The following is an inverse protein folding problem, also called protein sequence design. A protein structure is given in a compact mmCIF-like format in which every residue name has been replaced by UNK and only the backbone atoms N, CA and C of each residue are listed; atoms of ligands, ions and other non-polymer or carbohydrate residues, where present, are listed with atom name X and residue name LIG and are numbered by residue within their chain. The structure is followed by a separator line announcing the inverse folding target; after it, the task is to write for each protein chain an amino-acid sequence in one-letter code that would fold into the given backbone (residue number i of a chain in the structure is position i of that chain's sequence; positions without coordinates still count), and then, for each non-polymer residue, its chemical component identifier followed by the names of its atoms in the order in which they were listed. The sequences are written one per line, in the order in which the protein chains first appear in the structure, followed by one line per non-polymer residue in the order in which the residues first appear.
data_IF_305945860025
#
_entry.id   IF_305945860025
#
_cell.length_a   1.000
_cell.length_b   1.000
_cell.length_c   1.000
_cell.angle_alpha   90.00
_cell.angle_beta   90.00
_cell.angle_gamma   90.00
#
_symmetry.space_group_name_H-M   'P 1'
#
loop_
_entity.id
_entity.type
_entity.pdbx_description
1 polymer ?
#
# COMPACT_ATOMS: atom_id res chain seq x y z
N UNK A 1 6.03 16.95 -48.68
CA UNK A 1 5.81 15.37 -48.43
C UNK A 1 6.18 14.59 -47.98
N UNK A 2 8.03 14.76 -47.28
CA UNK A 2 8.94 14.05 -46.61
C UNK A 2 8.37 14.13 -45.02
N UNK A 3 7.89 15.56 -44.51
CA UNK A 3 7.91 15.23 -42.81
C UNK A 3 6.32 14.55 -42.94
N UNK A 4 5.30 14.67 -43.53
CA UNK A 4 3.93 13.92 -43.18
C UNK A 4 4.51 12.61 -43.12
N UNK A 5 4.75 12.37 -43.95
CA UNK A 5 5.41 10.60 -43.54
C UNK A 5 5.84 9.99 -42.61
N UNK A 6 6.73 11.12 -41.79
CA UNK A 6 7.52 10.44 -40.74
C UNK A 6 6.54 10.61 -39.66
N UNK A 7 5.93 11.42 -39.68
CA UNK A 7 4.47 12.16 -38.26
C UNK A 7 3.81 10.95 -38.97
N UNK A 8 2.95 10.73 -39.63
CA UNK A 8 1.80 9.42 -40.07
C UNK A 8 2.84 7.59 -39.76
N UNK A 9 4.23 7.86 -39.98
CA UNK A 9 5.26 6.16 -39.41
C UNK A 9 4.88 6.12 -37.87
N UNK A 10 4.98 7.61 -37.33
CA UNK A 10 5.12 7.52 -35.89
C UNK A 10 3.88 7.23 -35.34
N UNK A 11 2.46 8.09 -35.91
CA UNK A 11 1.22 7.47 -35.41
C UNK A 11 1.17 6.20 -35.81
N UNK A 12 1.25 5.57 -36.33
CA UNK A 12 1.25 4.46 -37.14
C UNK A 12 1.73 3.33 -36.78
N UNK A 13 2.55 3.66 -35.90
CA UNK A 13 3.90 2.63 -35.36
C UNK A 13 3.43 2.47 -33.80
N UNK A 14 3.03 4.00 -33.28
CA UNK A 14 2.18 3.78 -31.84
C UNK A 14 0.94 3.55 -31.68
N UNK A 15 0.26 2.96 -33.27
CA UNK A 15 -1.36 2.00 -33.07
C UNK A 15 -0.69 0.54 -32.74
N UNK A 16 0.15 0.35 -33.20
CA UNK A 16 0.62 -1.56 -33.17
C UNK A 16 1.58 -1.68 -31.85
N UNK A 17 1.55 -1.52 -30.71
CA UNK A 17 2.40 -1.86 -29.64
C UNK A 17 1.52 -2.15 -28.39
N UNK A 18 0.31 -1.84 -28.65
CA UNK A 18 -0.86 -1.60 -26.91
C UNK A 18 -0.43 -3.40 -26.67
N UNK A 19 -0.20 -3.43 -26.03
CA UNK A 19 -0.05 -5.01 -25.16
C UNK A 19 -1.53 -5.38 -24.75
N UNK A 20 -1.77 -6.34 -23.95
CA UNK A 20 -3.37 -6.99 -23.35
C UNK A 20 -3.76 -5.93 -22.95
N UNK A 21 -3.17 -4.95 -22.05
CA UNK A 21 -3.80 -4.62 -20.90
C UNK A 21 -4.86 -3.25 -21.74
N UNK A 22 -4.62 -2.96 -22.95
CA UNK A 22 -5.60 -1.92 -23.64
C UNK A 22 -6.85 -2.29 -23.60
N UNK A 23 -6.76 -3.70 -23.05
CA UNK A 23 -9.00 -4.19 -23.31
C UNK A 23 -9.40 -4.63 -22.00
N UNK A 24 -8.17 -4.17 -21.09
CA UNK A 24 -9.14 -4.17 -19.37
C UNK A 24 -9.87 -2.60 -19.04
N UNK A 25 -10.94 -2.97 -18.12
CA UNK A 25 -11.50 -1.79 -17.54
C UNK A 25 -10.83 -0.91 -16.44
N UNK A 26 -10.20 -1.62 -15.82
CA UNK A 26 -9.14 -0.37 -14.77
C UNK A 26 -8.23 0.13 -15.39
N UNK A 27 -8.28 1.48 -15.38
CA UNK A 27 -7.48 2.48 -15.82
C UNK A 27 -6.04 2.70 -14.98
N UNK A 28 -5.95 1.88 -14.21
CA UNK A 28 -4.40 1.55 -13.41
C UNK A 28 -3.67 0.64 -15.00
N UNK A 29 -4.79 -0.63 -15.01
CA UNK A 29 -4.08 -1.31 -16.34
C UNK A 29 -3.89 -0.67 -17.55
N UNK A 30 -5.08 0.34 -17.80
CA UNK A 30 -5.06 0.82 -19.13
C UNK A 30 -3.46 1.94 -19.27
N UNK A 31 -3.70 2.70 -18.13
CA UNK A 31 -2.26 3.31 -18.50
C UNK A 31 -0.64 2.29 -18.48
N UNK A 32 -0.66 1.46 -18.44
CA UNK A 32 0.26 0.46 -18.79
C UNK A 32 0.05 0.01 -19.89
N UNK A 33 -0.63 -0.11 -21.07
CA UNK A 33 -0.81 -1.09 -22.40
C UNK A 33 0.12 -0.43 -23.21
N UNK A 34 0.54 0.44 -23.24
CA UNK A 34 1.76 0.94 -23.87
C UNK A 34 3.26 0.89 -23.70
N UNK A 35 3.22 0.33 -22.72
CA UNK A 35 4.70 0.11 -22.15
C UNK A 35 5.41 -0.94 -23.07
N UNK A 36 7.00 -1.22 -23.36
CA UNK A 36 7.36 -2.44 -23.61
C UNK A 36 7.43 -3.78 -23.35
N UNK A 37 6.91 -3.74 -22.51
CA UNK A 37 6.37 -4.98 -21.77
C UNK A 37 5.09 -5.64 -21.89
N UNK A 38 5.31 -6.70 -22.67
CA UNK A 38 4.22 -7.97 -22.76
C UNK A 38 3.57 -8.33 -21.85
N UNK A 39 2.81 -6.95 -21.18
CA UNK A 39 1.64 -7.36 -19.98
C UNK A 39 0.64 -8.25 -20.60
N UNK A 40 0.22 -9.25 -19.36
CA UNK A 40 -0.85 -9.98 -19.20
C UNK A 40 -1.97 -9.13 -18.17
N UNK A 41 -3.13 -8.87 -18.52
CA UNK A 41 -3.46 -9.11 -16.79
C UNK A 41 -3.57 -10.56 -16.32
N UNK A 42 -4.41 -10.55 -15.08
CA UNK A 42 -4.45 -11.82 -14.27
C UNK A 42 -5.42 -12.74 -14.94
N UNK A 43 -5.21 -13.50 -15.41
CA UNK A 43 -6.13 -14.99 -15.91
C UNK A 43 -5.55 -15.78 -16.45
N UNK A 44 -6.51 -16.86 -16.62
CA UNK A 44 -5.56 -18.49 -17.28
C UNK A 44 -5.30 -18.28 -18.35
N UNK A 45 -5.16 -17.19 -19.53
CA UNK A 45 -4.13 -16.80 -20.53
C UNK A 45 -2.86 -16.99 -20.09
N UNK A 46 -2.68 -15.92 -19.13
CA UNK A 46 -1.08 -15.94 -18.52
C UNK A 46 -0.89 -16.89 -18.21
N UNK A 47 -1.16 -17.80 -17.01
CA UNK A 47 -0.90 -18.96 -16.53
C UNK A 47 -0.89 -20.16 -18.13
N UNK A 48 -1.65 -20.39 -18.67
CA UNK A 48 -1.46 -21.02 -19.88
C UNK A 48 0.12 -21.03 -20.57
N UNK A 49 0.29 -19.66 -21.11
CA UNK A 49 1.26 -18.72 -21.91
C UNK A 49 2.83 -19.13 -20.74
N UNK A 50 2.58 -19.44 -19.33
CA UNK A 50 4.15 -19.21 -18.84
C UNK A 50 4.20 -20.90 -18.69
N UNK A 51 2.96 -21.87 -18.55
CA UNK A 51 3.33 -23.43 -18.96
C UNK A 51 3.77 -23.24 -20.21
N UNK A 52 3.07 -23.03 -21.60
CA UNK A 52 3.78 -23.11 -22.56
C UNK A 52 5.01 -23.35 -23.01
N UNK A 53 5.38 -21.73 -22.32
CA UNK A 53 6.81 -21.25 -23.20
C UNK A 53 7.61 -22.00 -21.91
N UNK A 54 7.24 -22.62 -20.61
CA UNK A 54 8.22 -22.77 -19.54
C UNK A 54 8.83 -21.92 -18.76
N UNK A 55 8.43 -20.82 -18.63
CA UNK A 55 8.87 -19.48 -18.32
C UNK A 55 8.15 -19.42 -16.98
N UNK A 56 8.46 -19.05 -15.65
CA UNK A 56 8.11 -18.22 -14.28
C UNK A 56 7.01 -17.04 -14.75
N UNK A 57 6.98 -17.42 -13.84
CA UNK A 57 5.33 -15.73 -13.71
C UNK A 57 6.27 -14.53 -13.25
N UNK A 58 5.65 -13.23 -13.63
CA UNK A 58 6.59 -12.08 -12.79
C UNK A 58 4.95 -11.51 -12.68
N UNK A 59 4.28 -11.26 -11.39
CA UNK A 59 3.28 -10.58 -11.03
C UNK A 59 3.91 -9.54 -10.55
N UNK A 60 3.52 -8.45 -11.21
CA UNK A 60 3.17 -7.23 -10.48
C UNK A 60 2.14 -5.98 -10.08
N UNK A 61 1.84 -6.12 -8.60
CA UNK A 61 0.75 -5.13 -8.38
C UNK A 61 0.74 -4.10 -7.78
N UNK A 62 -0.21 -3.43 -8.23
CA UNK A 62 -0.26 -2.29 -7.93
C UNK A 62 -1.71 -1.23 -8.22
N UNK A 63 -2.00 0.16 -8.34
CA UNK A 63 -3.29 0.53 -7.97
C UNK A 63 -2.87 1.60 -8.66
N UNK A 64 -3.81 2.84 -8.93
CA UNK A 64 -3.74 4.55 -9.38
C UNK A 64 -3.21 5.36 -8.63
N UNK A 65 -3.34 5.16 -7.66
CA UNK A 65 -2.47 6.46 -6.70
C UNK A 65 -1.03 5.95 -5.89
N UNK A 66 -0.82 4.93 -6.42
CA UNK A 66 0.47 4.33 -5.91
C UNK A 66 1.89 5.25 -6.28
N UNK A 67 2.15 6.17 -5.84
CA UNK A 67 3.42 6.54 -6.13
C UNK A 67 4.60 5.75 -6.64
N UNK A 68 5.50 4.97 -5.94
CA UNK A 68 5.90 4.14 -6.10
C UNK A 68 5.67 3.12 -7.41
N UNK A 69 4.66 2.73 -7.54
CA UNK A 69 4.46 2.36 -8.67
C UNK A 69 4.59 2.91 -10.05
N UNK A 70 3.81 4.20 -9.74
CA UNK A 70 4.42 5.13 -11.50
C UNK A 70 5.84 4.87 -11.12
N UNK A 71 6.71 5.52 -9.98
CA UNK A 71 8.16 5.91 -10.16
C UNK A 71 8.95 4.27 -11.00
N UNK A 72 8.03 2.95 -10.46
CA UNK A 72 8.64 1.73 -11.28
C UNK A 72 8.44 1.96 -12.33
N UNK A 73 7.22 2.02 -12.77
CA UNK A 73 6.84 2.19 -14.02
C UNK A 73 8.17 3.12 -14.85
N UNK A 74 7.62 4.19 -15.11
CA UNK A 74 8.37 5.17 -15.58
C UNK A 74 10.32 4.78 -15.91
N UNK A 75 10.65 4.46 -14.38
CA UNK A 75 11.93 3.97 -14.33
C UNK A 75 12.40 3.16 -15.18
N UNK A 76 11.51 1.89 -14.93
CA UNK A 76 11.69 0.55 -15.71
C UNK A 76 10.61 -0.32 -16.24
N UNK A 77 9.38 0.31 -16.34
CA UNK A 77 8.67 -0.88 -17.51
C UNK A 77 8.69 -0.21 -18.72
N UNK A 78 8.87 1.44 -18.70
CA UNK A 78 8.54 2.13 -19.69
C UNK A 78 10.32 2.15 -20.82
N UNK A 79 11.52 1.06 -20.38
CA UNK A 79 12.43 0.99 -20.71
C UNK A 79 12.41 -0.32 -21.03
N UNK A 80 13.25 0.04 -22.83
CA UNK A 80 13.09 -0.78 -24.14
C UNK A 80 13.85 -2.17 -23.37
N UNK A 81 15.14 -1.61 -22.94
CA UNK A 81 16.44 -2.19 -22.19
C UNK A 81 15.38 -4.22 -21.23
N UNK A 82 15.26 -2.98 -20.17
CA UNK A 82 14.43 -3.93 -19.00
C UNK A 82 13.61 -4.78 -19.47
N UNK A 83 12.49 -4.32 -19.80
CA UNK A 83 10.96 -4.98 -20.70
C UNK A 83 11.70 -6.19 -21.92
N UNK A 84 12.93 -5.66 -22.53
CA UNK A 84 13.45 -6.79 -23.01
C UNK A 84 13.85 -8.40 -22.13
N UNK A 85 14.35 -7.98 -21.35
CA UNK A 85 14.68 -8.68 -20.04
C UNK A 85 13.83 -9.43 -19.61
N UNK A 86 12.94 -9.06 -18.94
CA UNK A 86 11.59 -9.29 -18.91
C UNK A 86 10.89 -9.99 -19.75
N UNK A 87 10.39 -9.43 -21.04
CA UNK A 87 9.48 -10.38 -21.82
C UNK A 87 10.44 -11.88 -22.13
N UNK A 88 12.15 -11.99 -22.19
CA UNK A 88 12.74 -13.04 -22.64
C UNK A 88 12.61 -13.98 -21.76
N UNK A 89 12.49 -13.43 -20.23
CA UNK A 89 12.43 -14.27 -19.03
C UNK A 89 11.08 -14.59 -18.56
N UNK A 90 10.52 -14.07 -19.10
CA UNK A 90 8.86 -13.98 -17.78
C UNK A 90 7.61 -14.17 -18.54
N UNK A 91 6.75 -14.63 -18.49
CA UNK A 91 5.32 -13.85 -18.51
C UNK A 91 4.91 -13.06 -17.16
N UNK A 92 4.71 -12.26 -17.86
CA UNK A 92 4.65 -10.68 -17.24
C UNK A 92 3.30 -10.35 -17.09
N UNK A 93 2.92 -10.14 -15.76
CA UNK A 93 0.86 -10.13 -15.28
C UNK A 93 1.19 -8.75 -14.51
N UNK A 94 0.34 -7.86 -14.81
CA UNK A 94 -0.26 -6.67 -14.43
C UNK A 94 -1.39 -7.04 -13.69
N UNK A 95 -1.68 -6.23 -12.17
CA UNK A 95 -2.56 -6.87 -11.58
C UNK A 95 -2.77 -5.28 -10.83
N UNK A 96 -4.46 -5.07 -11.43
CA UNK A 96 -5.04 -4.04 -10.29
C UNK A 96 -5.32 -4.33 -8.95
N UNK A 97 -5.00 -4.15 -7.71
CA UNK A 97 -5.01 -4.47 -6.74
C UNK A 97 -6.81 -4.01 -5.87
N UNK A 98 -7.10 -2.62 -6.81
CA UNK A 98 -8.57 -1.99 -6.40
C UNK A 98 -9.20 -2.97 -6.95
N UNK A 99 -9.03 -3.27 -8.20
CA UNK A 99 -10.05 -4.76 -8.85
C UNK A 99 -9.82 -6.37 -8.49
N UNK A 100 -8.38 -6.74 -8.08
CA UNK A 100 -8.50 -7.89 -7.48
C UNK A 100 -7.71 -7.74 -6.05
N UNK A 101 -8.08 -7.69 -4.74
CA UNK A 101 -7.87 -7.49 -4.17
C UNK A 101 -7.19 -8.96 -3.26
N UNK A 102 -8.42 -9.89 -3.23
CA UNK A 102 -8.03 -11.10 -3.38
C UNK A 102 -6.63 -11.57 -3.99
N UNK A 103 -6.32 -11.39 -4.62
CA UNK A 103 -4.93 -11.81 -5.30
C UNK A 103 -3.75 -11.25 -4.94
N UNK A 104 -3.86 -9.71 -4.33
CA UNK A 104 -3.02 -8.96 -3.38
C UNK A 104 -2.77 -9.49 -2.36
N UNK A 105 -3.77 -9.79 -1.63
CA UNK A 105 -3.22 -9.79 -0.06
C UNK A 105 -2.77 -11.79 -0.31
N UNK A 106 -2.91 -12.42 -1.06
CA UNK A 106 -2.17 -13.59 -1.00
C UNK A 106 -0.51 -13.39 -1.27
N UNK A 107 -0.38 -12.50 -2.67
CA UNK A 107 0.92 -12.28 -2.88
C UNK A 107 1.32 -11.14 -1.95
N UNK A 108 0.76 -10.45 -1.23
CA UNK A 108 1.29 -9.79 0.19
C UNK A 108 1.63 -10.85 1.08
N UNK A 109 0.94 -11.40 1.48
CA UNK A 109 1.16 -12.34 3.04
C UNK A 109 2.46 -13.42 2.13
N UNK A 110 3.12 -13.71 0.89
CA UNK A 110 3.69 -14.53 0.33
C UNK A 110 5.07 -13.30 0.80
N UNK A 111 5.37 -12.12 0.42
CA UNK A 111 6.53 -11.09 0.30
C UNK A 111 6.93 -11.00 1.41
N UNK A 112 5.92 -11.02 2.36
CA UNK A 112 6.12 -10.39 4.14
C UNK A 112 6.80 -11.64 4.50
N UNK A 113 6.91 -12.79 4.50
CA UNK A 113 6.84 -13.80 4.93
C UNK A 113 8.77 -14.21 4.30
N UNK A 114 9.03 -13.97 3.29
CA UNK A 114 10.13 -13.79 2.11
C UNK A 114 10.97 -12.63 3.21
N UNK A 115 10.60 -11.74 2.70
CA UNK A 115 11.53 -10.34 3.13
C UNK A 115 10.72 -9.72 4.37
N UNK A 116 10.30 -10.25 5.40
CA UNK A 116 9.47 -9.83 6.58
C UNK A 116 9.05 -8.30 6.65
N UNK A 117 8.87 -8.03 5.14
CA UNK A 117 8.39 -6.19 4.85
C UNK A 117 7.42 -6.60 3.82
N UNK A 118 6.85 -5.63 3.35
CA UNK A 118 5.69 -5.70 2.49
C UNK A 118 5.49 -4.03 1.93
N UNK A 119 4.71 -4.02 0.74
CA UNK A 119 4.06 -3.04 -0.14
C UNK A 119 3.96 -3.11 -1.49
N UNK A 120 3.46 -1.64 -2.44
CA UNK A 120 3.41 -1.62 -3.70
C UNK A 120 4.75 -0.51 -3.97
N UNK A 121 5.17 -0.50 -5.06
CA UNK A 121 4.71 -1.44 -6.29
C UNK A 121 5.56 -3.28 -5.73
N UNK A 122 4.30 -4.53 -6.14
CA UNK A 122 4.64 -5.52 -5.00
C UNK A 122 4.85 -6.49 -6.38
N UNK A 123 6.26 -7.41 -6.32
CA UNK A 123 6.68 -7.80 -7.55
C UNK A 123 7.13 -9.08 -7.08
N UNK A 124 6.29 -10.51 -7.56
CA UNK A 124 6.37 -11.90 -7.20
C UNK A 124 6.50 -12.44 -8.71
N UNK A 125 7.06 -13.61 -8.34
CA UNK A 125 8.00 -14.27 -9.07
C UNK A 125 7.90 -15.97 -8.40
N UNK A 126 6.74 -16.29 -9.56
CA UNK A 126 5.84 -17.38 -9.48
C UNK A 126 6.38 -18.50 -10.52
N UNK A 127 5.79 -19.83 -10.47
CA UNK A 127 6.23 -20.90 -10.89
C UNK A 127 4.64 -20.65 -11.70
N UNK A 128 4.62 -21.34 -13.15
CA UNK A 128 3.78 -21.38 -13.85
C UNK A 128 2.41 -21.08 -13.41
N UNK A 129 2.52 -22.24 -12.45
CA UNK A 129 0.88 -22.59 -11.52
C UNK A 129 0.32 -21.48 -10.77
N UNK A 130 1.06 -20.26 -10.35
CA UNK A 130 0.73 -19.02 -9.60
C UNK A 130 1.56 -19.09 -8.66
N UNK A 131 2.13 -20.29 -7.89
CA UNK A 131 2.50 -20.40 -6.80
C UNK A 131 3.77 -19.81 -6.09
N UNK A 132 3.75 -18.61 -5.21
CA UNK A 132 4.85 -17.44 -5.50
C UNK A 132 6.73 -18.27 -4.84
N UNK A 133 7.65 -18.04 -5.37
CA UNK A 133 8.81 -18.23 -4.75
C UNK A 133 9.72 -17.32 -4.18
N UNK A 134 9.75 -16.06 -4.87
CA UNK A 134 10.16 -15.01 -4.62
C UNK A 134 9.34 -13.47 -4.91
N UNK A 135 9.84 -12.60 -4.24
CA UNK A 135 9.21 -10.93 -3.87
C UNK A 135 9.84 -10.64 -3.50
N UNK A 136 9.80 -9.32 -3.61
CA UNK A 136 9.68 -7.51 -3.20
C UNK A 136 9.35 -6.16 -3.58
N UNK A 137 8.98 -5.57 -2.81
CA UNK A 137 8.39 -4.03 -2.86
C UNK A 137 9.05 -3.00 -4.39
N UNK A 138 9.90 -2.49 -4.35
CA UNK A 138 10.10 -1.46 -5.24
C UNK A 138 11.74 -2.05 -5.40
N UNK A 139 12.33 -2.14 -6.94
CA UNK A 139 13.74 -2.36 -7.06
C UNK A 139 14.00 -0.81 -8.16
N UNK A 140 15.32 -0.28 -7.74
CA UNK A 140 15.49 0.63 -8.66
C UNK A 140 16.18 -0.06 -10.14
N UNK A 141 16.34 0.72 -11.16
CA UNK A 141 16.70 0.27 -12.48
C UNK A 141 18.13 0.28 -12.24
N UNK A 142 18.76 0.71 -11.49
CA UNK A 142 20.58 0.75 -10.91
C UNK A 142 20.91 0.87 -9.85
N UNK A 143 21.94 0.36 -9.89
CA UNK A 143 22.69 0.41 -8.18
C UNK A 143 22.69 2.01 -7.81
N UNK A 144 22.16 3.10 -6.65
CA UNK A 144 22.15 3.97 -6.52
C UNK A 144 22.95 4.27 -4.78
N UNK A 145 23.79 3.10 -4.70
CA UNK A 145 24.46 3.11 -3.04
C UNK A 145 23.36 2.65 -2.00
N UNK A 146 22.47 2.44 -2.02
CA UNK A 146 21.27 2.40 -1.00
C UNK A 146 21.37 0.86 -0.85
N UNK A 147 22.10 -0.05 -0.86
CA UNK A 147 21.64 -1.59 -0.74
C UNK A 147 20.59 -2.48 -1.24
N UNK A 148 19.94 -1.79 -2.21
CA UNK A 148 18.88 -1.96 -3.17
C UNK A 148 19.27 -2.62 -4.20
N UNK A 149 18.75 -3.76 -4.50
CA UNK A 149 19.53 -4.52 -5.76
C UNK A 149 18.84 -4.41 -6.85
N UNK A 150 19.51 -3.95 -8.34
CA UNK A 150 19.06 -3.16 -9.25
C UNK A 150 17.77 -4.39 -9.64
N UNK A 151 16.99 -3.60 -10.76
CA UNK A 151 16.05 -4.22 -11.13
C UNK A 151 16.04 -5.58 -11.98
N UNK A 152 17.21 -5.31 -13.26
CA UNK A 152 18.01 -5.87 -13.94
C UNK A 152 18.90 -6.86 -13.27
N UNK A 153 18.92 -6.72 -13.09
CA UNK A 153 20.05 -7.81 -11.96
C UNK A 153 18.90 -9.43 -11.04
N UNK A 154 18.39 -8.49 -10.56
CA UNK A 154 17.06 -9.39 -9.99
C UNK A 154 16.81 -10.06 -11.36
N UNK A 155 15.86 -10.08 -11.93
CA UNK A 155 15.44 -10.66 -13.68
C UNK A 155 16.70 -11.26 -13.58
N UNK A 156 17.29 -11.03 -14.00
CA UNK A 156 18.63 -11.69 -14.62
C UNK A 156 19.25 -12.98 -13.54
N UNK A 157 19.18 -12.77 -12.13
CA UNK A 157 19.32 -13.63 -11.14
C UNK A 157 18.35 -15.09 -11.47
N UNK A 158 16.87 -14.39 -11.23
CA UNK A 158 15.80 -15.21 -11.13
C UNK A 158 15.62 -16.22 -12.18
N UNK A 159 16.02 -15.46 -12.98
CA UNK A 159 15.93 -16.42 -14.51
C UNK A 159 16.85 -17.51 -14.48
N UNK A 160 18.20 -17.12 -14.33
CA UNK A 160 19.29 -18.35 -14.51
C UNK A 160 19.01 -19.31 -12.86
N UNK A 161 19.03 -18.85 -11.86
CA UNK A 161 18.19 -19.88 -11.03
C UNK A 161 17.34 -20.63 -11.41
N UNK A 162 15.92 -20.38 -11.80
CA UNK A 162 14.90 -21.29 -12.53
C UNK A 162 15.22 -22.02 -13.29
N UNK A 163 16.41 -21.29 -14.28
CA UNK A 163 16.82 -22.48 -15.14
C UNK A 163 17.72 -23.81 -14.42
N UNK A 164 18.33 -23.35 -14.05
CA UNK A 164 19.70 -24.26 -12.79
C UNK A 164 18.81 -25.25 -11.93
N UNK A 165 18.02 -24.42 -11.25
CA UNK A 165 17.37 -25.07 -9.77
C UNK A 165 16.20 -24.97 -9.73
N UNK A 166 14.82 -25.46 -10.54
CA UNK A 166 13.62 -25.30 -10.62
C UNK A 166 13.05 -25.96 -9.16
N UNK A 167 13.58 -27.35 -9.42
CA UNK A 167 13.52 -28.24 -8.26
C UNK A 167 13.05 -27.42 -6.78
N UNK A 168 14.57 -26.60 -6.25
CA UNK A 168 14.59 -25.85 -5.29
C UNK A 168 13.65 -24.22 -5.62
N UNK A 169 13.21 -23.50 -5.92
CA UNK A 169 11.90 -23.14 -6.65
C UNK A 169 11.01 -23.88 -6.14
N UNK A 170 10.60 -25.25 -6.90
CA UNK A 170 9.27 -25.45 -6.78
C UNK A 170 9.03 -25.82 -4.76
N UNK A 171 9.87 -26.71 -4.59
CA UNK A 171 10.03 -27.00 -3.04
C UNK A 171 9.86 -25.39 -1.82
N UNK A 172 10.23 -24.36 -2.03
CA UNK A 172 10.50 -22.69 -1.89
C UNK A 172 8.55 -22.43 -2.14
N UNK A 173 8.25 -22.82 -3.46
CA UNK A 173 6.59 -22.54 -3.49
C UNK A 173 5.67 -23.18 -2.81
N UNK A 174 6.23 -24.63 -2.32
CA UNK A 174 5.52 -25.38 -1.64
C UNK A 174 5.51 -25.30 -0.30
N UNK A 175 6.53 -24.96 0.25
CA UNK A 175 6.98 -24.09 1.72
C UNK A 175 6.09 -22.82 2.07
N UNK A 176 6.25 -21.54 1.17
CA UNK A 176 5.29 -20.49 1.25
C UNK A 176 3.83 -20.57 1.17
N UNK A 177 3.40 -21.76 0.35
CA UNK A 177 2.15 -21.84 0.02
C UNK A 177 1.22 -22.57 1.21
N UNK A 178 2.16 -23.73 1.53
CA UNK A 178 1.51 -24.76 3.24
C UNK A 178 1.64 -23.66 3.94
N UNK A 179 2.61 -22.47 4.47
CA UNK A 179 2.54 -21.88 5.37
C UNK A 179 1.12 -20.70 4.89
N UNK A 180 0.85 -20.14 3.97
CA UNK A 180 -0.13 -19.48 3.87
C UNK A 180 -1.63 -20.10 4.25
N UNK A 181 -1.50 -21.35 3.63
CA UNK A 181 -2.81 -22.41 3.91
C UNK A 181 -2.78 -22.30 5.44
N UNK A 182 -1.39 -22.47 6.30
CA UNK A 182 -1.73 -22.89 7.31
C UNK A 182 -2.30 -21.86 8.25
N UNK A 183 -1.71 -20.27 7.55
CA UNK A 183 -2.18 -19.24 9.00
C UNK A 183 -3.78 -18.98 8.22
N UNK A 184 -3.92 -18.97 7.27
CA UNK A 184 -5.70 -19.07 6.98
C UNK A 184 -6.39 -20.23 7.29
N UNK A 185 -5.92 -21.28 7.27
CA UNK A 185 -6.51 -22.61 8.17
C UNK A 185 -6.94 -22.39 10.02
N UNK A 186 -5.73 -21.82 10.35
CA UNK A 186 -5.11 -21.06 11.98
C UNK A 186 -6.76 -20.66 12.12
N UNK A 187 -7.07 -19.59 11.07
CA UNK A 187 -8.24 -18.43 11.39
C UNK A 187 -9.18 -19.10 10.39
N UNK A 188 -9.11 -20.18 10.21
CA UNK A 188 -10.41 -20.68 9.71
C UNK A 188 -11.23 -22.30 10.03
N UNK A 189 -9.96 -22.58 11.18
CA UNK A 189 -10.66 -23.41 12.19
C UNK A 189 -12.01 -23.42 12.69
N UNK A 190 -13.15 -23.43 12.36
CA UNK A 190 -14.36 -23.64 13.24
C UNK A 190 -14.10 -24.77 13.89
N UNK A 191 -12.83 -25.21 14.51
CA UNK A 191 -12.09 -26.16 15.31
C UNK A 191 -11.12 -25.97 16.13
N UNK A 192 -10.90 -24.82 16.70
CA UNK A 192 -10.22 -25.07 18.40
C UNK A 192 -11.48 -26.16 18.65
N UNK A 193 -11.46 -26.50 19.56
CA UNK A 193 -11.43 -27.97 20.68
C UNK A 193 -11.58 -27.09 22.02
N UNK A 194 -10.87 -25.85 21.86
CA UNK A 194 -11.03 -25.51 22.70
C UNK A 194 -12.36 -24.30 23.10
N UNK A 195 -12.81 -24.08 24.08
CA UNK A 195 -13.91 -23.11 24.85
C UNK A 195 -12.98 -22.01 24.81
N UNK A 196 -13.80 -21.09 23.61
CA UNK A 196 -13.65 -19.85 23.49
C UNK A 196 -13.61 -19.16 25.24
N UNK A 197 -12.64 -18.10 25.26
CA UNK A 197 -12.25 -17.41 26.69
C UNK A 197 -11.98 -16.01 26.42
N UNK A 198 -12.41 -15.02 27.35
CA UNK A 198 -12.82 -13.56 27.27
C UNK A 198 -10.85 -13.27 27.26
N UNK A 199 -10.58 -14.24 28.21
CA UNK A 199 -8.99 -13.81 28.63
C UNK A 199 -7.98 -13.83 27.57
N UNK A 200 -8.52 -14.60 26.14
CA UNK A 200 -7.88 -14.75 24.84
C UNK A 200 -7.50 -12.98 24.46
N UNK A 201 -8.78 -12.11 24.22
CA UNK A 201 -8.97 -10.59 24.14
C UNK A 201 -8.23 -9.87 25.33
N UNK A 202 -8.27 -9.81 26.70
CA UNK A 202 -7.00 -9.12 27.56
C UNK A 202 -5.31 -9.67 26.98
N UNK A 203 -5.41 -10.68 26.94
CA UNK A 203 -4.24 -11.32 26.30
C UNK A 203 -3.63 -10.51 24.95
N UNK A 204 -4.54 -10.35 23.96
CA UNK A 204 -4.31 -10.02 22.92
C UNK A 204 -3.74 -7.85 23.33
N UNK A 205 -4.63 -7.55 24.39
CA UNK A 205 -4.67 -6.08 24.59
C UNK A 205 -3.30 -5.76 25.38
N UNK A 206 -3.24 -6.64 26.08
CA UNK A 206 -1.62 -6.43 26.75
C UNK A 206 -0.41 -6.51 25.74
N UNK A 207 -0.76 -7.58 24.55
CA UNK A 207 -0.05 -7.67 23.57
C UNK A 207 -0.04 -6.75 22.81
N UNK A 208 -0.31 -6.40 22.51
CA UNK A 208 -1.04 -4.92 21.41
C UNK A 208 -0.53 -3.44 22.44
N UNK A 209 -0.94 -3.29 23.67
CA UNK A 209 -0.68 -1.98 24.02
C UNK A 209 1.13 -2.16 24.92
N UNK A 210 1.58 -3.29 24.42
CA UNK A 210 3.20 -3.56 25.31
C UNK A 210 3.79 -3.10 23.88
N UNK A 211 3.48 -2.82 22.28
CA UNK A 211 4.43 -2.33 21.52
C UNK A 211 3.84 -1.48 21.25
N UNK A 212 2.74 -0.57 21.59
CA UNK A 212 2.67 0.90 21.70
C UNK A 212 3.99 2.06 22.17
N UNK A 213 4.04 2.85 20.83
CA UNK A 213 5.16 4.00 20.92
C UNK A 213 4.49 4.76 21.85
N UNK A 214 4.75 4.93 23.22
CA UNK A 214 4.27 6.13 23.85
C UNK A 214 4.85 7.39 23.80
N UNK A 215 6.17 7.69 23.33
CA UNK A 215 6.31 9.26 22.58
C UNK A 215 5.88 9.67 21.48
N UNK A 216 5.58 8.57 20.30
CA UNK A 216 4.97 9.50 19.32
C UNK A 216 3.98 8.91 18.83
N UNK A 217 3.12 8.08 19.81
CA UNK A 217 1.84 7.58 18.96
C UNK A 217 2.12 5.99 17.81
N UNK A 218 1.05 5.50 18.78
CA UNK A 218 0.82 4.06 17.52
C UNK A 218 1.84 3.19 17.43
N UNK A 219 1.87 2.41 16.72
CA UNK A 219 2.58 0.66 16.56
C UNK A 219 3.67 0.83 15.70
N UNK A 220 4.96 0.46 16.20
CA UNK A 220 5.70 -0.30 15.37
C UNK A 220 6.90 1.57 15.15
N UNK A 221 8.00 1.11 14.37
CA UNK A 221 8.69 2.10 13.54
C UNK A 221 8.13 2.69 11.97
N UNK A 222 9.21 3.31 11.41
CA UNK A 222 8.84 4.00 10.83
C UNK A 222 8.90 2.42 9.25
N UNK A 223 8.02 2.72 7.89
CA UNK A 223 7.09 3.62 7.93
C UNK A 223 5.87 3.39 8.66
N UNK A 224 4.98 4.55 9.49
CA UNK A 224 4.13 4.16 10.60
C UNK A 224 2.53 4.25 9.33
N UNK A 225 1.84 3.39 9.66
CA UNK A 225 0.76 3.24 9.11
C UNK A 225 -0.70 4.00 10.11
N UNK A 226 -1.50 4.77 9.94
CA UNK A 226 -2.93 4.84 11.40
C UNK A 226 -3.87 3.32 11.56
N UNK A 227 -3.75 2.91 12.60
CA UNK A 227 -3.82 1.73 13.36
C UNK A 227 -5.58 1.71 13.52
N UNK A 228 -6.38 2.42 12.91
CA UNK A 228 -7.82 2.88 12.64
C UNK A 228 -8.15 1.34 13.78
N UNK A 229 -8.24 0.47 12.68
CA UNK A 229 -9.25 -0.65 13.35
C UNK A 229 -8.53 -1.42 14.61
N UNK A 230 -7.16 -1.08 15.03
CA UNK A 230 -6.29 -1.45 16.58
C UNK A 230 -6.89 -0.71 17.31
N UNK A 231 -7.39 0.45 17.14
CA UNK A 231 -7.35 1.46 18.29
C UNK A 231 -8.88 1.17 18.37
N UNK A 232 -9.94 0.84 17.30
CA UNK A 232 -11.54 0.31 17.39
C UNK A 232 -11.19 -0.88 18.45
N UNK A 233 -10.71 -2.11 18.21
CA UNK A 233 -10.77 -3.32 18.94
C UNK A 233 -10.11 -3.06 20.31
N UNK A 234 -9.40 -2.08 20.62
CA UNK A 234 -8.83 -1.89 22.09
C UNK A 234 -9.72 -1.20 22.91
N UNK A 235 -10.85 0.02 22.24
CA UNK A 235 -11.75 1.09 22.52
C UNK A 235 -13.22 0.09 23.36
N UNK A 236 -13.50 -1.20 21.32
CA UNK A 236 -14.85 -2.03 22.24
C UNK A 236 -14.01 -2.54 23.14
N UNK A 237 -12.91 -3.42 23.63
CA UNK A 237 -12.93 -3.89 24.13
C UNK A 237 -12.69 -3.14 25.86
N UNK A 238 -12.36 -2.06 25.61
CA UNK A 238 -12.23 -1.29 27.31
C UNK A 238 -13.72 -0.98 27.64
N UNK A 239 -14.70 -1.22 26.40
CA UNK A 239 -16.39 -0.97 27.41
C UNK A 239 -16.73 -2.15 28.06
N UNK A 240 -15.61 -3.52 27.82
CA UNK A 240 -16.19 -4.74 28.45
C UNK A 240 -16.12 -5.06 30.10
N UNK A 241 -16.63 -5.71 30.31
CA UNK A 241 -16.91 -6.36 31.31
C UNK A 241 -15.32 -6.81 32.23
N UNK A 242 -14.82 -7.54 30.96
CA UNK A 242 -13.57 -8.00 31.04
C UNK A 242 -12.44 -6.80 31.38
N UNK A 243 -12.53 -6.02 30.85
CA UNK A 243 -11.35 -5.00 30.76
C UNK A 243 -11.87 -4.26 32.52
N UNK A 244 -12.91 -4.01 33.48
CA UNK A 244 -13.52 -3.31 34.29
C UNK A 244 -12.87 -3.83 35.21
N UNK A 245 -13.16 -5.36 35.00
CA UNK A 245 -12.15 -5.82 36.05
C UNK A 245 -10.38 -5.91 36.49
N UNK A 246 -9.83 -4.94 35.26
CA UNK A 246 -8.60 -4.82 34.93
C UNK A 246 -8.16 -3.25 35.11
N UNK A 247 -8.52 -2.52 36.01
CA UNK A 247 -8.55 -1.23 35.88
C UNK A 247 -6.99 -0.39 34.95
N UNK A 248 -5.95 -1.12 35.67
CA UNK A 248 -4.85 -1.13 34.79
C UNK A 248 -4.33 -1.18 33.26
N UNK A 249 -5.20 -1.96 32.97
CA UNK A 249 -4.97 -2.28 31.39
C UNK A 249 -6.12 -1.42 30.85
N UNK A 250 -7.06 -0.92 31.45
CA UNK A 250 -8.57 0.20 31.10
C UNK A 250 -7.80 1.57 31.10
N UNK A 251 -6.72 1.88 31.76
CA UNK A 251 -6.08 3.34 31.67
C UNK A 251 -5.02 2.99 30.73
N UNK A 252 -4.19 1.71 30.57
CA UNK A 252 -2.97 1.91 29.36
C UNK A 252 -3.93 1.72 28.12
N UNK A 253 -5.01 1.04 27.79
CA UNK A 253 -5.53 1.42 26.80
C UNK A 253 -6.39 2.45 26.61
N UNK A 254 -7.20 3.52 27.16
CA UNK A 254 -7.13 5.01 27.15
C UNK A 254 -5.89 5.81 26.84
N UNK A 255 -4.85 5.36 27.43
CA UNK A 255 -3.37 5.93 27.00
C UNK A 255 -2.87 5.91 25.79
N UNK A 256 -2.90 4.86 24.99
CA UNK A 256 -2.41 4.30 23.88
C UNK A 256 -3.00 4.88 22.79
N UNK A 257 -4.74 4.72 23.01
CA UNK A 257 -5.98 5.56 22.13
C UNK A 257 -5.56 6.93 21.58
N UNK A 258 -5.55 7.56 22.78
CA UNK A 258 -5.23 9.18 22.71
C UNK A 258 -4.27 9.51 22.86
N UNK A 259 -3.52 9.04 22.87
CA UNK A 259 -1.73 9.81 22.36
C UNK A 259 -1.41 9.24 20.95
N UNK A 260 -2.30 8.26 20.21
CA UNK A 260 -2.26 7.87 18.61
C UNK A 260 -2.86 8.65 17.88
N UNK A 261 -4.11 8.54 18.32
CA UNK A 261 -5.14 9.73 17.82
C UNK A 261 -4.61 11.35 18.13
N UNK A 262 -4.22 11.91 19.02
CA UNK A 262 -3.51 12.90 19.37
C UNK A 262 -2.23 13.36 18.64
N UNK A 263 -1.32 12.46 18.50
CA UNK A 263 -0.33 12.00 17.45
C UNK A 263 -0.14 12.26 15.95
N UNK A 264 -1.00 12.03 15.50
CA UNK A 264 -1.47 11.52 14.25
C UNK A 264 -2.34 12.80 13.86
N UNK A 265 -3.31 13.29 14.45
CA UNK A 265 -4.11 14.46 14.27
C UNK A 265 -3.26 16.05 14.03
N UNK A 266 -2.04 15.59 14.90
CA UNK A 266 -1.57 17.21 15.35
C UNK A 266 -0.12 17.17 14.15
N UNK A 267 0.22 15.69 14.20
CA UNK A 267 1.41 15.59 12.39
C UNK A 267 0.92 15.71 11.36
N UNK A 268 2.09 15.75 10.03
CA UNK A 268 1.41 16.08 8.73
C UNK A 268 0.98 14.79 8.36
N UNK A 269 0.32 13.41 9.09
CA UNK A 269 -0.30 12.69 8.54
C UNK A 269 -1.94 13.49 7.94
N UNK A 270 -2.33 14.00 9.00
CA UNK A 270 -3.59 14.74 9.10
C UNK A 270 -3.07 16.10 8.11
N UNK A 271 -4.07 16.09 7.31
CA UNK A 271 -3.81 17.22 6.48
C UNK A 271 -4.71 18.71 7.12
N UNK A 272 -3.99 19.78 7.63
CA UNK A 272 -4.16 20.45 8.71
C UNK A 272 -4.78 21.93 7.79
N UNK A 273 -4.99 21.58 6.67
CA UNK A 273 -5.57 22.72 5.98
C UNK A 273 -6.87 22.04 5.08
N UNK A 274 -6.77 21.36 4.44
CA UNK A 274 -7.93 20.66 3.40
C UNK A 274 -8.62 19.62 3.97
N UNK A 275 -7.99 19.30 5.33
CA UNK A 275 -8.73 17.95 5.79
C UNK A 275 -8.72 16.23 5.51
N UNK A 276 -8.69 15.65 6.14
CA UNK A 276 -8.52 14.05 5.83
C UNK A 276 -6.48 13.97 6.17
N UNK A 277 -6.89 12.58 5.88
CA UNK A 277 -5.70 12.04 6.35
C UNK A 277 -4.60 11.40 4.88
N UNK A 278 -3.52 11.58 5.06
CA UNK A 278 -2.45 10.99 3.98
C UNK A 278 -2.42 9.56 4.48
N UNK A 279 -1.93 8.99 3.81
CA UNK A 279 -2.30 7.05 3.55
C UNK A 279 -0.85 6.62 5.00
N UNK A 280 -0.10 7.17 4.99
CA UNK A 280 1.42 6.52 6.10
C UNK A 280 1.96 7.73 5.99
N UNK A 281 3.33 7.62 7.49
CA UNK A 281 4.17 8.16 7.27
C UNK A 281 5.53 7.68 7.14
N UNK A 282 6.38 8.45 6.74
CA UNK A 282 7.60 8.03 6.14
C UNK A 282 8.70 7.40 7.54
N UNK A 283 8.67 8.66 8.28
CA UNK A 283 9.06 8.91 9.66
C UNK A 283 8.44 8.81 10.72
N UNK A 284 8.69 8.19 12.29
CA UNK A 284 8.54 7.78 13.46
C UNK A 284 7.60 8.57 13.70
N UNK A 285 7.67 9.53 13.33
CA UNK A 285 7.31 11.80 14.57
C UNK A 285 5.44 11.40 13.77
N UNK A 286 5.09 10.68 12.50
CA UNK A 286 4.01 11.41 12.05
C UNK A 286 4.29 12.79 11.20
N UNK A 287 5.29 12.94 10.70
CA UNK A 287 5.93 14.58 10.19
C UNK A 287 5.45 14.52 8.79
N UNK A 288 6.54 13.49 8.02
CA UNK A 288 6.26 13.32 6.46
C UNK A 288 5.46 12.45 6.37
N UNK A 289 4.53 12.85 5.44
CA UNK A 289 3.61 11.89 5.03
C UNK A 289 3.62 11.25 3.35
N UNK A 290 3.27 10.04 3.20
CA UNK A 290 2.97 9.78 1.85
C UNK A 290 1.87 10.04 0.91
N UNK A 291 1.53 11.21 0.54
CA UNK A 291 0.34 12.32 0.48
C UNK A 291 -0.90 11.55 -0.41
N UNK A 292 -1.15 10.40 -0.44
CA UNK A 292 -1.88 9.42 -1.42
C UNK A 292 -3.36 9.28 -0.12
N UNK A 293 -4.16 9.55 0.07
CA UNK A 293 -5.20 9.58 0.49
C UNK A 293 -6.35 8.53 0.48
N UNK A 294 -6.79 7.52 1.25
CA UNK A 294 -7.16 6.56 0.14
C UNK A 294 -8.80 6.67 1.31
N UNK A 295 -10.15 6.33 0.53
CA UNK A 295 -11.31 6.03 1.01
C UNK A 295 -11.57 5.77 2.02
N UNK A 296 -11.12 4.01 2.29
CA UNK A 296 -11.16 3.62 3.13
C UNK A 296 -10.56 3.67 4.99
N UNK A 297 -9.58 4.66 4.63
CA UNK A 297 -8.44 4.83 5.50
C UNK A 297 -9.47 5.55 6.07
N UNK A 298 -9.71 6.99 5.57
CA UNK A 298 -9.98 7.93 5.97
C UNK A 298 -11.85 8.23 6.43
N UNK A 299 -12.67 6.67 6.00
CA UNK A 299 -13.75 6.56 6.57
C UNK A 299 -13.65 5.34 7.87
N UNK A 300 -12.53 4.52 8.37
CA UNK A 300 -11.87 4.27 9.25
C UNK A 300 -11.60 5.19 10.16
N UNK A 301 -10.62 5.95 9.64
CA UNK A 301 -10.26 7.30 11.20
C UNK A 301 -11.35 7.84 11.59
N UNK A 302 -12.39 8.42 10.67
CA UNK A 302 -13.78 8.72 10.99
C UNK A 302 -14.79 8.60 12.13
N UNK A 303 -14.70 6.94 12.25
CA UNK A 303 -14.97 6.03 13.53
C UNK A 303 -14.17 6.06 14.71
N UNK A 304 -12.73 5.82 14.24
CA UNK A 304 -12.12 5.96 15.79
C UNK A 304 -11.99 7.36 16.24
N UNK A 305 -11.98 8.35 15.43
CA UNK A 305 -11.69 9.24 15.89
C UNK A 305 -13.36 9.86 16.35
N UNK A 306 -14.47 9.17 16.00
CA UNK A 306 -15.59 9.64 16.56
C UNK A 306 -16.15 9.19 17.82
N UNK A 307 -15.79 7.92 17.76
CA UNK A 307 -15.49 7.47 19.09
C UNK A 307 -14.65 7.89 20.12
N UNK A 308 -13.26 8.45 19.71
CA UNK A 308 -12.31 9.03 20.64
C UNK A 308 -13.37 10.18 21.32
N UNK A 309 -14.06 10.87 20.60
CA UNK A 309 -14.50 12.19 20.80
C UNK A 309 -15.85 11.64 22.03
N UNK A 310 -16.33 10.54 21.85
CA UNK A 310 -17.68 9.96 22.61
C UNK A 310 -17.19 9.65 23.85
N UNK A 311 -15.76 9.39 23.95
CA UNK A 311 -14.97 8.55 25.46
C UNK A 311 -14.51 10.55 26.18
N UNK A 312 -14.56 11.47 25.61
CA UNK A 312 -13.71 12.15 26.68
C UNK A 312 -14.47 13.73 26.16
N UNK A 313 -14.70 13.93 24.89
CA UNK A 313 -14.98 15.16 24.24
C UNK A 313 -14.26 16.30 24.07
N UNK A 314 -13.23 15.45 23.78
CA UNK A 314 -12.10 16.09 23.43
C UNK A 314 -12.28 17.06 21.91
N UNK A 315 -12.23 18.65 21.66
CA UNK A 315 -12.86 19.03 20.39
C UNK A 315 -11.78 18.53 19.71
N UNK A 316 -10.66 18.60 19.63
CA UNK A 316 -9.81 18.50 18.44
C UNK A 316 -10.03 16.68 17.68
N UNK A 317 -10.92 15.88 18.39
CA UNK A 317 -11.27 14.81 17.80
C UNK A 317 -12.53 15.06 16.96
N UNK A 318 -13.48 16.17 17.62
CA UNK A 318 -14.43 16.43 16.82
C UNK A 318 -14.43 17.28 15.41
N UNK A 319 -13.21 18.27 15.86
CA UNK A 319 -12.82 19.28 14.55
C UNK A 319 -11.81 17.95 13.32
N UNK A 320 -11.19 17.29 13.77
CA UNK A 320 -11.05 15.99 12.72
C UNK A 320 -11.68 15.23 11.99
N UNK A 321 -12.77 14.98 12.69
CA UNK A 321 -14.10 14.45 11.89
C UNK A 321 -14.81 14.90 10.85
N UNK A 322 -14.86 16.28 11.40
CA UNK A 322 -15.36 17.39 10.23
C UNK A 322 -14.67 18.30 9.15
N UNK A 323 -13.62 18.19 9.56
CA UNK A 323 -12.50 18.19 8.41
C UNK A 323 -12.58 17.29 7.33
N UNK A 324 -12.76 16.00 8.11
CA UNK A 324 -11.77 14.44 6.91
C UNK A 324 -14.02 14.46 5.91
N UNK A 325 -14.65 14.90 6.95
CA UNK A 325 -16.02 14.57 6.22
C UNK A 325 -16.10 16.34 5.55
N UNK A 326 -16.06 17.36 5.44
CA UNK A 326 -15.55 18.32 4.30
C UNK A 326 -14.30 18.21 3.45
N UNK A 327 -13.71 17.35 3.66
CA UNK A 327 -12.71 16.74 2.70
C UNK A 327 -13.46 15.76 1.44
N UNK A 328 -13.98 14.94 2.31
CA UNK A 328 -14.68 14.23 1.09
C UNK A 328 -15.79 14.75 0.56
N UNK A 329 -16.41 15.79 1.26
CA UNK A 329 -17.53 16.43 0.52
C UNK A 329 -17.02 17.51 -0.98
N UNK A 330 -16.00 17.62 -0.57
CA UNK A 330 -15.17 18.86 -1.35
C UNK A 330 -14.36 17.99 -3.06
N UNK A 331 -14.08 16.93 -2.40
CA UNK A 331 -12.56 16.56 -3.27
C UNK A 331 -12.81 14.79 -3.33
N UNK A 332 -13.70 14.00 -2.58
CA UNK A 332 -13.93 12.76 -3.08
C UNK A 332 -14.86 12.27 -3.57
N UNK A 333 -16.29 13.34 -3.47
CA UNK A 333 -17.45 13.38 -3.82
C UNK A 333 -17.90 12.86 -5.38
N UNK A 334 -18.03 12.31 -6.17
CA UNK A 334 -18.62 11.91 -7.66
C UNK A 334 -19.62 12.48 -8.06
N UNK A 335 -20.05 13.38 -9.40
CA UNK A 335 -20.73 13.83 -9.91
C UNK A 335 -22.32 12.95 -10.06
N UNK A 336 -21.87 11.88 -10.50
CA UNK A 336 -22.93 10.98 -10.61
C UNK A 336 -23.26 10.06 -8.94
N UNK A 337 -23.04 10.53 -8.14
CA UNK A 337 -23.16 9.95 -6.95
C UNK A 337 -21.86 8.82 -5.97
N UNK A 338 -21.89 8.96 -5.13
CA UNK A 338 -20.57 8.25 -4.45
C UNK A 338 -19.51 8.47 -4.31
N UNK A 339 -18.40 8.09 -3.83
CA UNK A 339 -16.99 8.57 -3.36
C UNK A 339 -16.15 7.44 -4.50
N UNK A 340 -15.26 8.14 -4.96
CA UNK A 340 -13.78 8.28 -5.67
C UNK A 340 -13.13 7.26 -4.88
N UNK A 341 -12.51 5.74 -4.65
CA UNK A 341 -11.56 5.18 -3.77
C UNK A 341 -10.55 6.05 -3.22
N UNK A 342 -9.71 7.02 -4.05
CA UNK A 342 -8.63 7.22 -3.76
C UNK A 342 -7.98 8.47 -4.24
N UNK A 343 -7.41 9.28 -3.69
CA UNK A 343 -6.78 10.84 -4.53
C UNK A 343 -4.86 10.57 -4.40
N UNK A 344 -4.65 10.78 -5.95
CA UNK A 344 -3.14 10.69 -6.13
C UNK A 344 -2.57 11.73 -4.88
N UNK A 345 -1.10 11.11 -4.65
CA UNK A 345 -0.27 12.16 -4.60
C UNK A 345 1.11 12.62 -5.41
N UNK A 346 0.59 12.62 -6.57
CA UNK A 346 1.05 12.87 -7.92
C UNK A 346 0.84 14.10 -8.32
N UNK A 347 1.52 15.21 -7.85
CA UNK A 347 0.92 16.82 -8.79
C UNK A 347 2.09 16.96 -9.38
N UNK A 348 1.53 17.46 -10.92
CA UNK A 348 2.42 17.61 -11.89
C UNK A 348 3.97 16.88 -11.97
N UNK A 349 3.93 15.58 -11.55
CA UNK A 349 4.96 14.72 -11.53
C UNK A 349 6.30 14.51 -9.91
N UNK A 350 5.71 15.41 -9.10
CA UNK A 350 6.75 15.49 -7.73
C UNK A 350 5.05 15.17 -6.97
N UNK A 351 5.84 14.05 -5.97
CA UNK A 351 4.88 14.15 -4.44
C UNK A 351 4.57 15.09 -3.80
N UNK A 352 3.08 15.29 -3.44
CA UNK A 352 3.17 16.18 -2.63
C UNK A 352 3.23 17.24 -2.80
N UNK A 353 3.11 18.07 -4.06
CA UNK A 353 3.54 19.28 -4.10
C UNK A 353 2.42 20.53 -3.70
N UNK A 354 1.45 20.38 -3.92
CA UNK A 354 0.65 21.24 -3.08
C UNK A 354 0.20 21.08 -1.78
N UNK A 355 0.78 20.24 -1.03
CA UNK A 355 1.36 20.11 0.49
C UNK A 355 1.99 20.64 0.85
N UNK A 356 3.36 20.97 0.24
CA UNK A 356 4.31 21.14 0.70
C UNK A 356 4.70 22.71 0.59
N UNK A 357 4.71 23.57 1.55
CA UNK A 357 4.86 24.98 1.76
C UNK A 357 6.53 25.58 2.23
N UNK A 358 6.87 26.69 1.52
CA UNK A 358 8.30 27.12 2.52
C UNK A 358 7.35 28.40 3.39
N UNK A 359 8.40 28.70 4.51
CA UNK A 359 8.19 29.33 5.43
C UNK A 359 7.89 30.71 5.02
N UNK A 360 8.57 31.51 3.45
CA UNK A 360 8.55 32.27 2.63
C UNK A 360 7.24 32.53 1.90
N UNK A 361 6.64 31.55 1.35
CA UNK A 361 4.99 31.21 0.71
C UNK A 361 3.92 31.43 2.32
N UNK A 362 4.05 30.84 3.49
CA UNK A 362 3.31 31.06 4.21
C UNK A 362 3.51 32.20 4.68
N UNK A 363 4.63 33.08 5.03
CA UNK A 363 4.44 34.61 5.32
C UNK A 363 3.67 35.61 4.08
N UNK A 364 4.58 35.09 3.05
CA UNK A 364 3.64 36.33 1.85
C UNK A 364 2.05 35.75 2.06
N UNK A 365 1.36 34.70 2.74
CA UNK A 365 0.08 34.50 2.50
C UNK A 365 -0.59 35.45 4.09
N UNK A 366 -0.02 34.91 5.00
CA UNK A 366 -0.42 35.22 6.77
C UNK A 366 0.11 36.40 6.93
N UNK A 367 1.08 36.85 6.03
CA UNK A 367 2.14 38.26 7.02
C UNK A 367 3.06 37.72 7.86
N UNK A 368 3.95 38.27 8.00
CA UNK A 368 5.18 37.87 9.14
C UNK A 368 4.49 37.09 10.43
N UNK A 369 5.22 36.41 10.62
CA UNK A 369 4.59 35.71 12.42
C UNK A 369 5.54 37.32 12.85
N UNK A 370 4.13 37.51 14.16
CA UNK A 370 4.65 38.56 15.02
C UNK A 370 5.03 37.10 15.55
N UNK A 371 6.21 37.32 16.03
CA UNK A 371 7.11 36.65 17.48
C UNK A 371 6.18 36.51 18.66
N UNK A 372 5.38 36.04 18.92
CA UNK A 372 4.51 35.49 20.57
C UNK A 372 6.00 36.17 21.11
N UNK A 373 5.14 37.67 21.83
CA UNK A 373 6.77 37.63 23.07
C UNK A 373 5.94 36.78 24.21
N UNK A 374 7.22 36.62 24.91
CA UNK A 374 7.47 35.69 26.38
C UNK A 374 6.84 34.74 26.47
#
# INVERSE_FOLDING_TARGET
MRVCAAQFFKQFIISQMQNRLSKENSLYLKQHAENPVDWYPWGEEAFAAAEESGKPLLVSIGYSACHWCHVMAHESFESDYIAKLMNQHFVCVKVDREERPDVDQVYMEAVQMIQQSGGWPLNVFCLPDGRPFFGGTYFPPEDRGQGLIPWPQVLMRISEHYKRSRTELEENADAIQKNIMASTMAASTGGAQGLWDNAFLIEAANGICGTHDDQYGGFGGAPKFPPSMTLNFLRSLRRSAAVDAEPELGERIDTVCHTTLRAMAHGGLFDQFGGGFARYSVDPHWLIPHFEKMLYDNALLIDAYTRGWLDNQDPLYAAVVEETIGWLEREMSADSGGFYAALDADSEGEEGRYYVWTPEEIDSVLGPTEESRE
#
